data_IF_810566312414
#
_entry.id   IF_810566312414
#
_cell.length_a   1.000
_cell.length_b   1.000
_cell.length_c   1.000
_cell.angle_alpha   90.00
_cell.angle_beta   90.00
_cell.angle_gamma   90.00
#
_symmetry.space_group_name_H-M   'P 1'
#
loop_
_entity.id
_entity.type
_entity.pdbx_description
1 polymer ?
#
# COMPACT_ATOMS: atom_id res chain seq x y z
N UNK A 1 -8.06 36.22 -45.80
CA UNK A 1 -6.73 35.86 -44.75
C UNK A 1 -6.72 36.01 -43.39
N UNK A 2 -7.76 36.74 -43.17
CA UNK A 2 -8.48 36.75 -41.56
C UNK A 2 -8.66 35.78 -40.85
N UNK A 3 -9.88 34.83 -41.94
CA UNK A 3 -10.64 33.58 -41.33
C UNK A 3 -9.02 32.33 -40.88
N UNK A 4 -8.23 32.24 -42.23
CA UNK A 4 -7.21 31.74 -42.55
C UNK A 4 -6.32 31.55 -40.55
N UNK A 5 -5.72 32.72 -40.78
CA UNK A 5 -5.02 32.84 -39.56
C UNK A 5 -5.74 32.65 -38.25
N UNK A 6 -7.33 33.02 -38.10
CA UNK A 6 -7.50 32.52 -37.09
C UNK A 6 -7.97 31.21 -36.76
N UNK A 7 -8.18 30.61 -37.67
CA UNK A 7 -8.74 28.80 -38.35
C UNK A 7 -7.19 28.27 -37.50
N UNK A 8 -5.89 28.37 -37.89
CA UNK A 8 -4.61 28.00 -37.81
C UNK A 8 -4.45 28.40 -36.32
N UNK A 9 -4.93 29.55 -35.42
CA UNK A 9 -4.71 29.63 -34.06
C UNK A 9 -5.51 29.08 -33.27
N UNK A 10 -6.81 28.76 -33.53
CA UNK A 10 -7.71 27.81 -32.80
C UNK A 10 -7.40 26.34 -32.73
N UNK A 11 -7.14 25.74 -33.85
CA UNK A 11 -6.35 24.59 -34.25
C UNK A 11 -5.32 24.23 -32.95
N UNK A 12 -4.72 24.82 -33.30
CA UNK A 12 -3.33 25.17 -32.02
C UNK A 12 -3.95 24.98 -30.37
N UNK A 13 -5.15 25.83 -30.53
CA UNK A 13 -4.97 26.09 -28.97
C UNK A 13 -5.74 24.83 -28.38
N UNK A 14 -6.78 24.32 -29.42
CA UNK A 14 -7.35 23.09 -29.78
C UNK A 14 -6.61 21.81 -29.19
N UNK A 15 -5.23 21.72 -29.83
CA UNK A 15 -4.49 20.65 -29.46
C UNK A 15 -3.44 21.00 -28.86
N UNK A 16 -3.25 21.96 -27.71
CA UNK A 16 -2.81 22.08 -26.48
C UNK A 16 -3.74 21.66 -25.87
N UNK A 17 -4.86 22.16 -25.81
CA UNK A 17 -5.89 21.40 -24.75
C UNK A 17 -5.66 20.15 -24.77
N UNK A 18 -6.23 19.29 -25.45
CA UNK A 18 -6.26 17.75 -25.88
C UNK A 18 -5.33 17.38 -24.99
N UNK A 19 -3.91 17.93 -25.48
CA UNK A 19 -2.31 17.03 -25.03
C UNK A 19 -2.37 17.47 -23.72
N UNK A 20 -3.32 18.97 -22.72
CA UNK A 20 -2.90 19.06 -21.40
C UNK A 20 -3.81 18.07 -20.82
N UNK A 21 -5.05 18.15 -21.15
CA UNK A 21 -6.60 17.27 -20.87
C UNK A 21 -5.65 15.70 -20.54
N UNK A 22 -4.98 15.04 -21.48
CA UNK A 22 -4.80 13.61 -22.00
C UNK A 22 -3.52 13.55 -21.02
N UNK A 23 -2.75 14.49 -20.83
CA UNK A 23 -1.42 14.40 -19.91
C UNK A 23 -1.79 14.40 -18.22
N UNK A 24 -2.81 15.06 -18.22
CA UNK A 24 -3.33 15.13 -17.20
C UNK A 24 -3.96 14.02 -16.37
N UNK A 25 -5.17 13.50 -17.47
CA UNK A 25 -5.73 12.39 -16.60
C UNK A 25 -4.79 11.15 -16.70
N UNK A 26 -3.82 10.91 -17.74
CA UNK A 26 -2.73 9.65 -17.35
C UNK A 26 -1.88 10.41 -16.29
N UNK A 27 -1.56 11.28 -15.73
CA UNK A 27 -0.55 11.78 -14.65
C UNK A 27 -1.25 11.34 -13.57
N UNK A 28 -2.67 11.78 -13.52
CA UNK A 28 -3.48 11.77 -12.40
C UNK A 28 -3.71 9.82 -12.39
N UNK A 29 -3.93 9.38 -13.04
CA UNK A 29 -4.50 7.57 -13.05
C UNK A 29 -3.27 6.87 -12.35
N UNK A 30 -2.02 7.00 -12.97
CA UNK A 30 -1.20 6.46 -13.00
C UNK A 30 -0.31 7.04 -11.86
N UNK A 31 -0.74 8.20 -11.03
CA UNK A 31 -0.16 8.63 -9.92
C UNK A 31 -1.00 7.76 -8.82
N UNK A 32 -2.09 7.58 -9.30
CA UNK A 32 -3.56 6.86 -8.26
C UNK A 32 -3.30 5.36 -7.76
N UNK A 33 -2.52 4.61 -9.04
CA UNK A 33 -2.08 3.33 -9.17
C UNK A 33 -0.99 2.90 -8.58
N UNK A 34 0.09 4.11 -8.23
CA UNK A 34 1.21 4.22 -7.91
C UNK A 34 1.12 4.13 -5.96
N UNK A 35 -0.07 5.24 -5.86
CA UNK A 35 -0.05 5.44 -4.35
C UNK A 35 -0.64 4.18 -4.04
N UNK A 36 -1.98 3.61 -4.90
CA UNK A 36 -2.16 2.75 -3.99
C UNK A 36 -1.67 1.42 -4.09
N UNK A 37 -0.92 1.07 -4.81
CA UNK A 37 0.66 -0.05 -4.38
C UNK A 37 1.30 -0.01 -3.48
N UNK A 38 1.86 1.53 -3.41
CA UNK A 38 2.44 1.91 -1.95
C UNK A 38 1.61 1.80 -0.59
N UNK A 39 0.33 1.89 -0.59
CA UNK A 39 -0.37 1.59 0.51
C UNK A 39 -0.46 -0.28 0.58
N UNK A 40 -0.67 -0.79 -0.26
CA UNK A 40 -0.82 -2.29 -0.37
C UNK A 40 1.04 -2.71 -0.05
N UNK A 41 1.82 -2.01 -0.43
CA UNK A 41 3.12 -2.68 -0.44
C UNK A 41 3.28 -2.02 1.42
N UNK A 42 2.44 -1.18 1.80
CA UNK A 42 3.35 -1.11 3.36
C UNK A 42 2.59 -1.63 4.23
N UNK A 43 0.99 -2.34 4.21
CA UNK A 43 0.39 -3.14 4.58
C UNK A 43 1.12 -4.71 4.65
N UNK A 44 1.58 -4.99 3.63
CA UNK A 44 2.39 -6.19 3.38
C UNK A 44 3.33 -6.08 3.91
N UNK A 45 4.54 -5.30 4.36
CA UNK A 45 5.17 -5.27 5.00
C UNK A 45 5.32 -5.84 6.57
N UNK A 46 4.22 -4.52 6.96
CA UNK A 46 3.83 -4.39 8.65
C UNK A 46 3.14 -6.07 8.72
N UNK A 47 3.16 -6.31 7.98
CA UNK A 47 2.01 -7.91 8.19
C UNK A 47 2.95 -8.72 8.30
N UNK A 48 3.65 -8.91 7.34
CA UNK A 48 5.02 -10.04 7.35
C UNK A 48 5.97 -9.74 8.73
N UNK A 49 6.35 -8.64 9.30
CA UNK A 49 7.45 -7.85 10.08
C UNK A 49 6.66 -8.58 11.23
N UNK A 50 5.42 -8.50 11.30
CA UNK A 50 4.36 -8.90 12.97
C UNK A 50 4.67 -10.43 12.79
N UNK A 51 4.62 -11.00 11.80
CA UNK A 51 4.38 -12.50 11.60
C UNK A 51 5.92 -13.30 11.68
N UNK A 52 7.38 -12.49 11.58
CA UNK A 52 8.24 -13.04 11.83
C UNK A 52 8.59 -12.86 13.07
N UNK A 53 8.58 -11.25 13.73
CA UNK A 53 9.09 -10.85 14.97
C UNK A 53 8.31 -11.06 16.02
N UNK A 54 6.87 -11.38 15.91
CA UNK A 54 5.65 -11.80 16.93
C UNK A 54 5.54 -10.08 17.96
N UNK A 55 4.72 -10.18 18.71
CA UNK A 55 4.53 -9.28 19.61
C UNK A 55 5.21 -8.85 20.56
N UNK A 56 5.75 -7.80 20.39
CA UNK A 56 6.94 -7.22 22.07
C UNK A 56 7.93 -6.31 20.87
N UNK A 57 8.71 -6.58 19.72
CA UNK A 57 9.63 -6.03 19.29
C UNK A 57 9.58 -5.09 18.29
N UNK A 58 8.45 -3.42 19.17
CA UNK A 58 8.26 -2.53 18.41
C UNK A 58 8.95 -2.28 17.73
N UNK A 59 10.21 -1.23 17.99
CA UNK A 59 11.07 -0.18 17.29
C UNK A 59 12.28 -1.18 16.13
N UNK A 60 12.61 -2.71 16.22
CA UNK A 60 13.25 -2.94 15.13
C UNK A 60 12.55 -3.75 14.76
N UNK A 61 10.82 -3.95 14.67
CA UNK A 61 10.12 -4.68 13.84
C UNK A 61 9.49 -3.82 12.93
N UNK A 62 9.96 -2.29 13.39
CA UNK A 62 9.21 -1.45 11.95
C UNK A 62 10.76 -1.02 11.31
N UNK A 63 11.37 -1.02 11.74
CA UNK A 63 12.72 -1.04 10.82
C UNK A 63 12.96 -1.88 9.73
N UNK A 64 12.55 -3.78 10.46
CA UNK A 64 12.45 -4.68 9.69
C UNK A 64 11.69 -4.69 8.53
N UNK A 65 10.26 -4.38 9.00
CA UNK A 65 9.35 -3.81 7.36
C UNK A 65 9.75 -3.14 7.33
N UNK A 66 10.40 -1.62 7.36
CA UNK A 66 10.84 -0.98 6.65
C UNK A 66 11.69 -1.31 5.34
N UNK A 67 12.45 -1.75 5.35
CA UNK A 67 13.50 -2.65 4.56
C UNK A 67 12.70 -3.84 3.73
N UNK A 68 12.03 -4.28 4.51
CA UNK A 68 11.11 -4.78 3.95
C UNK A 68 9.71 -4.83 2.81
N UNK A 69 9.47 -3.40 2.91
CA UNK A 69 8.69 -2.50 2.19
C UNK A 69 9.73 -2.17 0.54
N UNK A 70 10.72 -1.70 1.06
CA UNK A 70 12.16 -0.99 0.02
C UNK A 70 12.22 -2.28 -0.75
N UNK A 71 12.04 -3.52 -0.13
CA UNK A 71 12.29 -5.05 -0.94
C UNK A 71 11.16 -5.17 -2.26
N UNK A 72 9.71 -4.38 -1.73
CA UNK A 72 8.91 -4.99 -2.05
C UNK A 72 8.47 -3.68 -3.66
N UNK A 73 8.63 -2.77 -3.12
CA UNK A 73 8.86 -1.65 -3.80
C UNK A 73 9.81 -1.24 -5.05
N UNK A 74 10.97 -2.47 -4.94
CA UNK A 74 11.61 -2.43 -6.15
C UNK A 74 11.50 -3.36 -6.51
N UNK A 75 10.61 -4.29 -6.83
CA UNK A 75 10.28 -5.88 -7.40
C UNK A 75 9.44 -5.01 -7.84
N UNK A 76 8.61 -4.15 -7.88
CA UNK A 76 7.66 -3.68 -8.54
C UNK A 76 7.98 -2.22 -9.41
N UNK A 77 9.35 -1.75 -9.34
CA UNK A 77 10.47 -0.86 -9.96
C UNK A 77 9.65 0.39 -9.51
N UNK A 78 9.43 0.68 -8.22
CA UNK A 78 8.96 1.56 -7.74
C UNK A 78 10.17 2.19 -6.60
N UNK A 79 10.32 3.06 -6.98
CA UNK A 79 11.62 4.19 -5.90
C UNK A 79 10.91 5.06 -5.16
N UNK A 80 11.32 5.56 -3.91
CA UNK A 80 10.47 6.41 -3.17
C UNK A 80 11.28 7.87 -3.27
N UNK A 81 11.31 8.64 -3.30
CA UNK A 81 11.61 10.04 -3.45
C UNK A 81 12.35 10.28 -1.42
N UNK A 82 12.88 11.25 -1.42
CA UNK A 82 13.26 11.74 0.16
C UNK A 82 11.91 12.07 0.71
N UNK A 83 10.98 13.11 -0.06
CA UNK A 83 9.84 13.35 0.32
C UNK A 83 8.58 12.31 0.26
N UNK A 84 8.33 11.27 -0.09
CA UNK A 84 8.13 10.18 0.40
C UNK A 84 8.30 9.23 0.84
N UNK A 85 9.42 9.26 1.54
CA UNK A 85 9.68 8.47 2.37
C UNK A 85 9.24 8.90 3.73
N UNK A 86 9.25 10.22 3.83
CA UNK A 86 8.74 10.67 5.34
C UNK A 86 6.97 10.56 5.37
N UNK A 87 6.26 10.17 4.31
CA UNK A 87 5.37 10.50 4.13
C UNK A 87 4.82 9.01 4.28
N UNK A 88 5.51 8.07 3.77
CA UNK A 88 5.47 6.47 4.06
C UNK A 88 5.75 6.11 5.28
N UNK A 89 7.08 6.45 6.12
CA UNK A 89 7.13 6.34 7.20
C UNK A 89 5.88 6.74 8.43
N UNK A 90 5.56 7.95 8.15
CA UNK A 90 4.12 8.52 8.94
C UNK A 90 2.81 7.39 8.68
N UNK A 91 2.96 6.77 7.71
CA UNK A 91 2.05 6.31 7.03
C UNK A 91 2.00 4.62 7.78
N UNK A 92 3.07 4.40 7.69
CA UNK A 92 3.38 3.23 8.64
C UNK A 92 3.63 2.96 10.24
N UNK A 93 3.53 4.15 10.60
CA UNK A 93 3.57 4.30 12.01
C UNK A 93 1.89 4.64 12.70
N UNK A 94 1.30 5.30 11.32
CA UNK A 94 0.05 5.50 11.98
C UNK A 94 -0.87 3.90 11.90
N UNK A 95 -0.61 3.30 11.05
CA UNK A 95 -1.25 1.60 10.67
C UNK A 95 -0.61 0.19 11.88
N UNK A 96 0.75 0.74 12.46
CA UNK A 96 0.88 0.07 13.88
C UNK A 96 -0.16 -0.57 14.51
N UNK A 97 -1.17 0.42 15.03
CA UNK A 97 -2.48 -0.10 15.95
C UNK A 97 -2.82 -0.98 15.32
N UNK A 98 -3.40 -0.57 14.10
CA UNK A 98 -4.49 -1.24 13.45
C UNK A 98 -4.12 -3.00 13.17
N UNK A 99 -2.64 -3.06 12.51
CA UNK A 99 -1.55 -4.21 12.04
C UNK A 99 -1.73 -5.14 13.33
N UNK A 100 -1.37 -4.54 14.42
CA UNK A 100 -1.41 -5.16 15.91
C UNK A 100 -2.52 -5.87 16.25
N UNK A 101 -3.73 -4.96 16.28
CA UNK A 101 -5.03 -5.68 16.77
C UNK A 101 -4.99 -6.91 15.62
N UNK A 102 -5.49 -6.26 14.28
CA UNK A 102 -5.65 -7.78 13.43
C UNK A 102 -4.56 -8.85 13.43
N UNK A 103 -3.34 -8.61 13.96
CA UNK A 103 -2.78 -9.84 14.36
C UNK A 103 -3.44 -10.54 15.71
N UNK A 104 -3.59 -10.14 16.54
CA UNK A 104 -4.22 -10.04 17.66
C UNK A 104 -5.51 -11.10 17.53
N UNK A 105 -6.27 -10.82 16.65
CA UNK A 105 -7.31 -10.98 16.37
C UNK A 105 -7.67 -12.53 15.79
N UNK A 106 -6.42 -12.31 14.73
CA UNK A 106 -6.08 -13.72 14.20
C UNK A 106 -5.65 -14.82 15.02
N UNK A 107 -4.39 -14.18 15.87
CA UNK A 107 -3.96 -15.65 16.84
C UNK A 107 -5.49 -15.80 17.86
N UNK A 108 -6.06 -14.88 18.18
CA UNK A 108 -7.49 -15.18 19.14
C UNK A 108 -7.86 -16.12 18.26
N UNK A 109 -8.43 -15.90 17.18
CA UNK A 109 -9.14 -16.71 16.23
C UNK A 109 -9.24 -18.22 16.45
N UNK A 110 -7.57 -18.21 15.83
CA UNK A 110 -7.03 -19.13 15.20
C UNK A 110 -6.65 -20.40 16.71
N UNK A 111 -6.55 -19.61 17.96
CA UNK A 111 -6.52 -20.38 19.11
C UNK A 111 -7.79 -21.41 19.55
N UNK A 112 -9.14 -20.13 19.23
CA UNK A 112 -10.09 -20.40 19.37
C UNK A 112 -10.89 -21.73 18.82
N UNK A 113 -10.18 -21.56 17.42
CA UNK A 113 -10.03 -23.24 16.14
C UNK A 113 -9.92 -24.12 17.04
N UNK A 114 -8.39 -23.79 17.52
CA UNK A 114 -7.67 -25.23 18.17
C UNK A 114 -8.23 -26.02 19.17
N UNK A 115 -8.78 -24.95 20.26
CA UNK A 115 -9.59 -25.50 21.76
C UNK A 115 -10.71 -25.99 21.46
N UNK A 116 -11.51 -25.89 20.17
CA UNK A 116 -12.66 -25.96 19.84
C UNK A 116 -12.09 -27.49 19.24
N UNK A 117 -11.75 -27.88 18.11
CA UNK A 117 -10.68 -29.32 17.87
C UNK A 117 -10.20 -30.13 18.80
N UNK A 118 -9.73 -29.36 19.81
CA UNK A 118 -9.32 -30.32 21.60
C UNK A 118 -10.40 -31.48 21.65
N UNK A 119 -11.37 -30.38 21.82
CA UNK A 119 -12.74 -30.46 22.93
C UNK A 119 -13.47 -31.23 21.96
N UNK A 120 -13.33 -31.57 20.47
CA UNK A 120 -14.20 -32.26 19.61
C UNK A 120 -13.46 -33.41 19.86
N UNK A 121 -12.34 -34.19 19.89
CA UNK A 121 -11.63 -35.00 19.71
C UNK A 121 -11.33 -35.51 21.25
N UNK A 122 -11.45 -34.68 22.39
CA UNK A 122 -10.98 -35.46 23.72
C UNK A 122 -13.07 -36.11 24.17
N UNK A 123 -13.95 -36.04 22.92
CA UNK A 123 -15.23 -36.34 23.14
C UNK A 123 -15.44 -38.19 22.82
N UNK A 124 -15.50 -38.70 23.81
CA UNK A 124 -15.66 -40.39 23.32
C UNK A 124 -16.81 -40.47 22.29
N UNK A 125 -16.65 -41.00 20.66
CA UNK A 125 -18.10 -41.55 20.41
C UNK A 125 -18.17 -42.74 20.79
N UNK A 126 -19.48 -42.42 21.34
CA UNK A 126 -20.70 -43.79 21.77
C UNK A 126 -20.61 -44.33 21.05
#
# INVERSE_FOLDING_TARGET
MLQVILSKYLLNALLIALVSIGYGYLKNKLGEDRASTIKEAILSAMLWAEEELGIGNGNQKWDIAWKKLIEILADKNISLRKSEEKAVKTMMKANVGRINQQTYDVMLKKKLIKDKAIVQQSLPTK
#
